data_IF_425745914472
#
_entry.id   IF_425745914472
#
_cell.length_a   1.000
_cell.length_b   1.000
_cell.length_c   1.000
_cell.angle_alpha   90.00
_cell.angle_beta   90.00
_cell.angle_gamma   90.00
#
_symmetry.space_group_name_H-M   'P 1'
#
loop_
_entity.id
_entity.type
_entity.pdbx_description
1 polymer ?
#
# COMPACT_ATOMS: atom_id res chain seq x y z
N UNK A 1 -0.04 6.65 41.23
CA UNK A 1 0.05 6.03 40.11
C UNK A 1 0.12 7.36 38.81
N UNK A 2 0.94 7.61 38.42
CA UNK A 2 0.88 9.19 37.37
C UNK A 2 0.15 8.12 36.32
N UNK A 3 -1.27 9.07 36.32
CA UNK A 3 -1.68 8.09 34.61
C UNK A 3 -0.44 8.64 33.18
N UNK A 4 -0.12 7.46 32.62
CA UNK A 4 0.72 7.78 31.33
C UNK A 4 -0.24 8.35 30.42
N UNK A 5 0.40 9.81 30.13
CA UNK A 5 -0.26 10.14 28.96
C UNK A 5 -0.98 8.94 27.76
N UNK A 6 -2.33 9.31 27.25
CA UNK A 6 -2.85 8.47 26.02
C UNK A 6 -2.84 8.98 24.82
N UNK A 7 -2.06 8.81 23.68
CA UNK A 7 -2.20 9.89 22.84
C UNK A 7 -3.76 8.76 21.36
N UNK A 8 -3.55 9.54 20.37
CA UNK A 8 -4.23 9.33 19.11
C UNK A 8 -3.36 8.69 18.05
N UNK A 9 -3.32 7.54 17.84
CA UNK A 9 -2.45 7.08 16.31
C UNK A 9 -3.41 7.52 15.17
N UNK A 10 -2.50 8.25 14.35
CA UNK A 10 -3.17 9.02 12.97
C UNK A 10 -2.18 7.96 11.95
N UNK A 11 -2.61 7.26 11.04
CA UNK A 11 -1.34 6.23 10.39
C UNK A 11 -2.43 5.60 9.12
N UNK A 12 -2.05 5.01 7.98
CA UNK A 12 -2.23 4.43 6.76
C UNK A 12 -2.96 3.13 7.34
N UNK A 13 -4.28 3.01 6.04
CA UNK A 13 -5.23 1.82 6.17
C UNK A 13 -4.29 0.71 5.69
N UNK A 14 -3.12 0.42 6.20
CA UNK A 14 -2.35 -0.54 5.37
C UNK A 14 -1.53 -1.77 6.65
N UNK A 15 -0.94 -2.77 5.92
CA UNK A 15 -0.14 -3.59 7.10
C UNK A 15 1.20 -2.81 7.76
N UNK A 16 1.71 -1.81 7.80
CA UNK A 16 2.60 -0.61 8.12
C UNK A 16 2.09 0.02 9.52
N UNK A 17 0.78 0.54 8.66
CA UNK A 17 0.12 0.89 9.65
C UNK A 17 -0.86 0.54 10.86
N UNK A 18 -0.76 -1.06 10.62
CA UNK A 18 -1.93 -1.94 11.34
C UNK A 18 -0.46 -2.62 12.23
N UNK A 19 0.49 -2.91 11.67
CA UNK A 19 1.77 -3.00 12.90
C UNK A 19 2.14 -1.85 13.44
N UNK A 20 2.39 -0.47 13.23
CA UNK A 20 2.48 0.61 13.56
C UNK A 20 1.31 0.63 15.14
N UNK A 21 0.31 0.42 14.61
CA UNK A 21 -0.75 0.06 15.67
C UNK A 21 -0.83 -0.75 16.85
N UNK A 22 -0.01 -2.05 16.47
CA UNK A 22 0.24 -3.30 17.24
C UNK A 22 0.78 -2.75 18.19
N UNK A 23 2.17 -2.07 18.05
CA UNK A 23 3.34 -1.74 18.45
C UNK A 23 3.27 -0.62 19.59
N UNK A 24 2.32 0.30 19.22
CA UNK A 24 1.79 1.31 20.10
C UNK A 24 1.06 1.04 21.52
N UNK A 25 -0.06 -0.16 20.90
CA UNK A 25 -1.27 -0.57 21.80
C UNK A 25 -0.56 -1.32 22.50
N UNK A 26 0.73 -1.67 22.04
CA UNK A 26 1.49 -3.18 23.44
C UNK A 26 2.07 -2.38 24.33
N UNK A 27 2.58 -1.05 23.86
CA UNK A 27 3.14 -0.10 25.09
C UNK A 27 2.32 0.37 25.89
N UNK A 28 0.93 0.03 25.74
CA UNK A 28 -0.39 0.81 26.70
C UNK A 28 -0.80 2.34 26.12
N UNK A 29 -0.18 2.99 24.97
CA UNK A 29 -0.41 4.63 24.88
C UNK A 29 -0.76 4.89 24.60
N UNK A 30 -1.96 4.20 23.81
CA UNK A 30 -2.67 4.59 22.54
C UNK A 30 -4.05 4.55 23.36
N UNK A 31 -5.14 5.40 23.46
CA UNK A 31 -6.68 5.55 23.08
C UNK A 31 -7.68 5.66 22.43
N UNK A 32 -7.18 6.51 21.07
CA UNK A 32 -7.39 6.53 20.13
C UNK A 32 -6.59 5.95 18.32
N UNK A 33 -7.34 5.18 17.70
CA UNK A 33 -6.47 5.13 16.38
C UNK A 33 -7.52 5.53 14.98
N UNK A 34 -6.61 5.97 14.20
CA UNK A 34 -7.55 6.85 13.00
C UNK A 34 -6.63 6.65 11.58
N UNK A 35 -7.31 6.07 11.00
CA UNK A 35 -6.72 5.42 9.40
C UNK A 35 -7.05 6.92 8.47
N UNK A 36 -5.71 7.14 7.95
CA UNK A 36 -6.15 8.43 7.07
C UNK A 36 -5.25 7.90 5.72
N UNK A 37 -6.03 8.77 4.69
CA UNK A 37 -4.77 8.66 3.12
C UNK A 37 -3.87 10.07 3.42
N UNK A 38 -2.87 9.78 2.51
CA UNK A 38 -1.24 10.61 3.03
C UNK A 38 -1.92 12.07 2.08
N UNK A 39 -2.66 12.15 1.46
CA UNK A 39 -3.27 13.23 0.63
C UNK A 39 -4.34 13.97 1.61
N UNK A 40 -5.27 13.63 2.50
CA UNK A 40 -5.91 14.34 3.25
C UNK A 40 -4.92 14.78 4.62
N UNK A 41 -4.11 14.31 4.50
CA UNK A 41 -3.10 14.90 5.58
C UNK A 41 -2.49 16.23 4.69
N UNK A 42 -1.53 16.05 3.43
CA UNK A 42 -1.37 17.26 2.55
C UNK A 42 -2.31 18.48 2.20
N UNK A 43 -3.62 17.83 2.21
CA UNK A 43 -4.45 18.56 1.99
C UNK A 43 -4.86 19.73 3.05
N UNK A 44 -4.31 18.83 4.36
CA UNK A 44 -5.16 19.79 5.52
C UNK A 44 -6.31 19.64 5.99
N UNK A 45 -7.12 18.26 5.45
CA UNK A 45 -8.18 17.74 5.94
C UNK A 45 -8.07 17.13 7.35
N UNK A 46 -6.93 16.58 8.09
CA UNK A 46 -7.09 16.38 9.12
C UNK A 46 -6.42 17.23 10.34
N UNK A 47 -7.26 17.43 11.33
CA UNK A 47 -6.69 18.13 12.38
C UNK A 47 -6.07 17.22 13.36
N UNK A 48 -4.53 17.79 13.53
CA UNK A 48 -3.63 17.36 13.92
C UNK A 48 -3.27 17.88 15.45
N UNK A 49 -2.77 17.33 16.58
CA UNK A 49 -2.95 18.18 17.63
C UNK A 49 -1.29 17.69 18.39
N UNK A 50 -0.96 18.09 19.72
CA UNK A 50 -0.22 17.82 20.34
C UNK A 50 -0.62 16.29 21.28
N UNK A 51 -1.95 15.36 20.98
CA UNK A 51 -1.81 14.26 21.23
C UNK A 51 -1.66 13.60 19.79
N UNK A 52 -1.06 13.46 19.29
CA UNK A 52 -1.20 12.83 18.37
C UNK A 52 -0.12 12.35 18.21
N UNK A 53 0.22 10.72 18.06
CA UNK A 53 1.75 9.96 17.07
C UNK A 53 0.96 9.81 15.35
N UNK A 54 1.77 10.12 14.75
CA UNK A 54 1.81 9.69 13.29
C UNK A 54 2.67 8.98 12.66
N UNK A 55 2.10 7.90 11.99
CA UNK A 55 3.17 6.83 11.52
C UNK A 55 2.60 6.78 10.19
N UNK A 56 4.22 6.84 9.09
CA UNK A 56 3.74 6.57 7.77
C UNK A 56 3.07 7.69 7.14
N UNK A 57 2.95 9.00 7.20
CA UNK A 57 2.57 9.70 6.94
C UNK A 57 3.62 10.99 6.60
N UNK A 58 3.08 12.11 5.53
CA UNK A 58 3.61 13.86 5.55
C UNK A 58 3.88 13.71 7.18
N UNK A 59 5.02 14.37 7.40
CA UNK A 59 5.09 15.50 8.43
C UNK A 59 4.17 16.23 8.67
N UNK A 60 3.32 16.50 9.91
CA UNK A 60 2.64 18.05 9.87
C UNK A 60 3.47 18.35 11.14
N UNK A 61 3.02 19.82 11.34
CA UNK A 61 3.37 20.67 12.91
C UNK A 61 2.31 20.32 13.93
N UNK A 62 2.82 20.60 15.23
CA UNK A 62 2.09 20.19 16.08
C UNK A 62 1.92 18.76 16.58
N UNK A 63 2.10 17.43 15.86
CA UNK A 63 2.38 16.83 16.39
C UNK A 63 3.26 16.23 17.58
N UNK A 64 2.60 15.03 18.32
CA UNK A 64 3.36 14.63 19.54
C UNK A 64 4.49 13.85 18.97
N UNK A 65 5.16 12.79 17.86
CA UNK A 65 5.58 12.47 17.52
C UNK A 65 5.22 12.10 16.01
N UNK A 66 6.29 12.06 15.05
CA UNK A 66 5.67 11.94 13.75
C UNK A 66 7.04 10.67 13.16
N UNK A 67 6.98 8.89 12.81
CA UNK A 67 7.52 8.69 13.15
C UNK A 67 7.32 8.18 11.09
N UNK A 68 8.38 8.14 10.43
CA UNK A 68 8.35 8.00 9.23
C UNK A 68 10.18 7.79 8.47
N UNK A 69 10.02 7.02 7.00
CA UNK A 69 11.39 6.44 6.96
C UNK A 69 11.58 6.66 4.82
N UNK A 70 10.79 7.65 4.97
CA UNK A 70 10.39 8.11 3.35
C UNK A 70 11.59 8.65 2.93
N UNK A 71 12.85 8.76 2.56
CA UNK A 71 14.05 9.85 1.76
C UNK A 71 13.50 11.10 1.89
N UNK A 72 12.51 11.78 0.81
CA UNK A 72 11.97 12.35 0.69
C UNK A 72 11.23 13.28 1.63
N UNK A 73 10.82 12.84 2.65
CA UNK A 73 10.54 13.48 3.89
C UNK A 73 11.76 14.17 4.54
N UNK A 74 12.96 13.36 4.61
CA UNK A 74 14.45 14.07 5.33
C UNK A 74 14.53 15.55 4.47
N UNK A 75 14.44 15.80 2.74
CA UNK A 75 14.97 16.74 2.38
C UNK A 75 13.48 17.96 2.54
N UNK A 76 12.45 17.35 2.26
CA UNK A 76 11.37 18.52 2.58
C UNK A 76 11.37 19.04 3.96
N UNK A 77 11.12 18.37 5.20
CA UNK A 77 10.85 18.67 6.30
C UNK A 77 12.29 19.47 7.32
N UNK A 78 13.38 18.98 6.91
CA UNK A 78 14.64 18.84 7.52
C UNK A 78 14.66 18.37 8.68
N UNK A 79 15.02 18.54 10.20
CA UNK A 79 15.84 18.29 10.82
C UNK A 79 14.66 18.84 12.02
N UNK A 80 13.77 18.39 13.01
CA UNK A 80 12.41 18.78 13.90
C UNK A 80 12.71 17.36 14.69
N UNK A 81 12.90 17.81 16.07
CA UNK A 81 13.05 17.59 17.58
C UNK A 81 11.83 16.39 17.67
N UNK A 82 10.72 16.04 17.09
CA UNK A 82 9.17 15.01 17.18
C UNK A 82 9.43 14.52 15.79
N UNK A 83 10.71 14.66 14.66
CA UNK A 83 10.56 13.96 13.80
C UNK A 83 11.50 12.99 13.78
N UNK A 84 11.25 11.76 14.29
CA UNK A 84 11.80 9.96 14.37
C UNK A 84 11.61 9.78 12.35
N UNK A 85 12.74 9.83 11.69
CA UNK A 85 12.95 9.42 10.95
C UNK A 85 14.14 8.81 10.66
N UNK A 86 13.99 7.51 10.08
CA UNK A 86 15.19 6.49 9.37
C UNK A 86 15.34 6.09 8.15
N UNK A 87 15.62 7.00 6.70
CA UNK A 87 15.45 6.62 5.70
C UNK A 87 15.80 5.37 5.15
N UNK A 88 16.57 4.98 6.04
CA UNK A 88 16.96 3.01 5.52
C UNK A 88 16.26 1.86 6.15
N UNK A 89 15.58 2.00 6.94
CA UNK A 89 14.49 1.38 7.33
C UNK A 89 13.13 1.41 6.52
N UNK A 90 13.02 -0.18 6.43
CA UNK A 90 12.11 -0.81 5.04
C UNK A 90 10.74 -0.23 5.74
N UNK A 91 10.18 0.07 6.46
CA UNK A 91 8.98 0.38 6.91
C UNK A 91 8.53 1.52 8.40
N UNK A 92 7.85 1.99 8.68
CA UNK A 92 7.24 2.76 9.72
C UNK A 92 7.52 2.15 11.01
N UNK A 93 6.55 1.08 10.79
CA UNK A 93 6.99 -0.02 11.89
C UNK A 93 7.87 -0.25 12.52
N UNK A 94 9.16 -0.46 11.40
CA UNK A 94 10.54 -0.90 12.16
C UNK A 94 11.36 0.57 12.96
N UNK A 95 11.06 1.53 12.56
CA UNK A 95 11.39 2.70 12.90
C UNK A 95 10.61 2.82 14.68
N UNK A 96 9.81 2.63 14.50
CA UNK A 96 8.79 2.47 16.02
C UNK A 96 9.21 1.89 16.64
N UNK A 97 9.74 0.06 16.23
CA UNK A 97 9.97 -0.69 17.17
C UNK A 97 11.48 -0.62 17.19
N UNK A 98 12.26 0.35 16.43
CA UNK A 98 13.69 0.12 17.11
C UNK A 98 14.06 1.45 17.60
N UNK A 99 13.31 2.80 17.98
CA UNK A 99 12.86 3.75 18.46
C UNK A 99 12.73 3.16 20.22
N UNK A 100 11.73 2.90 19.95
CA UNK A 100 11.03 1.88 21.39
C UNK A 100 12.04 0.78 22.49
N UNK A 101 12.99 0.53 21.78
CA UNK A 101 14.25 -0.37 22.06
C UNK A 101 13.82 -2.06 21.51
N UNK A 102 12.99 -1.87 20.37
CA UNK A 102 13.38 -3.38 19.97
C UNK A 102 12.39 -3.96 20.78
N UNK A 103 13.54 -5.62 19.77
CA UNK A 103 13.07 -6.68 21.06
C UNK A 103 13.05 -7.00 22.38
N UNK A 104 13.93 -6.13 23.51
CA UNK A 104 13.91 -5.93 24.81
C UNK A 104 12.76 -5.48 24.89
N UNK A 105 12.19 -4.42 24.63
CA UNK A 105 11.00 -3.56 24.46
C UNK A 105 9.77 -4.49 24.31
N UNK A 106 9.81 -5.44 23.21
CA UNK A 106 8.71 -5.80 22.57
C UNK A 106 8.82 -7.38 22.74
N UNK A 107 9.38 -8.12 23.65
CA UNK A 107 9.22 -9.53 23.97
C UNK A 107 8.43 -10.12 23.04
N UNK A 108 6.65 -10.27 23.24
CA UNK A 108 5.71 -10.53 22.68
C UNK A 108 5.57 -10.39 21.24
N UNK A 109 5.94 -9.52 20.57
CA UNK A 109 5.93 -9.31 19.40
C UNK A 109 6.39 -9.95 18.69
N UNK A 110 5.71 -10.65 17.55
CA UNK A 110 6.53 -11.78 16.66
C UNK A 110 7.30 -10.93 15.69
N UNK A 111 8.56 -11.64 15.84
CA UNK A 111 9.84 -11.39 14.86
C UNK A 111 9.14 -11.51 13.05
N UNK A 112 8.18 -12.99 12.72
CA UNK A 112 7.97 -12.95 11.56
C UNK A 112 6.92 -11.67 11.50
N UNK A 113 6.11 -11.07 11.90
CA UNK A 113 5.20 -10.13 11.61
C UNK A 113 6.08 -8.49 11.05
N UNK A 114 7.25 -8.58 12.20
CA UNK A 114 8.32 -7.74 11.87
C UNK A 114 9.07 -8.07 10.58
N UNK A 115 9.36 -9.11 9.94
CA UNK A 115 9.94 -9.29 8.59
C UNK A 115 9.05 -9.19 7.88
N UNK A 116 7.75 -9.51 7.72
CA UNK A 116 6.25 -9.07 6.94
C UNK A 116 6.57 -8.01 6.81
N UNK A 117 6.27 -7.28 7.75
CA UNK A 117 6.09 -5.58 7.92
C UNK A 117 7.06 -4.71 6.86
N UNK A 118 8.22 -5.26 7.10
CA UNK A 118 9.23 -4.84 6.00
C UNK A 118 9.45 -5.65 4.83
N UNK A 119 8.87 -6.41 4.76
CA UNK A 119 8.80 -7.39 2.99
C UNK A 119 7.57 -6.59 2.21
N UNK A 120 6.64 -5.89 2.96
CA UNK A 120 5.25 -5.57 2.27
C UNK A 120 5.52 -4.48 2.25
N UNK A 121 6.47 -3.12 3.03
CA UNK A 121 6.28 -2.17 2.76
C UNK A 121 7.50 -1.21 1.64
N UNK A 122 8.80 -2.10 2.24
CA UNK A 122 9.79 -2.34 0.55
C UNK A 122 9.24 -2.82 -0.82
N UNK A 123 8.71 -3.47 -0.72
CA UNK A 123 7.72 -4.46 -1.88
C UNK A 123 9.10 -5.84 -1.85
N UNK A 124 9.94 -5.88 -1.32
CA UNK A 124 10.89 -7.07 -1.09
C UNK A 124 10.02 -8.69 -1.40
N UNK A 125 9.05 -8.54 -2.08
CA UNK A 125 8.27 -10.11 -2.45
C UNK A 125 9.18 -10.48 -4.23
N UNK A 126 9.39 -12.32 -3.46
CA UNK A 126 9.48 -12.67 -4.56
C UNK A 126 8.50 -12.96 -5.49
N UNK A 127 9.06 -13.66 -6.14
CA UNK A 127 7.74 -14.19 -7.36
C UNK A 127 7.06 -15.05 -6.70
N UNK A 128 7.07 -15.69 -6.21
CA UNK A 128 6.41 -16.97 -5.32
C UNK A 128 5.40 -16.37 -4.78
N UNK A 129 5.92 -14.91 -3.72
CA UNK A 129 5.01 -14.38 -2.69
C UNK A 129 3.95 -13.87 -3.16
N UNK A 130 3.79 -13.21 -4.54
CA UNK A 130 3.02 -12.71 -5.22
C UNK A 130 1.98 -14.06 -5.99
N UNK A 131 2.24 -15.15 -6.39
CA UNK A 131 1.85 -15.89 -7.03
C UNK A 131 0.60 -17.22 -6.12
N UNK A 132 1.61 -17.20 -4.97
CA UNK A 132 1.02 -17.96 -4.27
C UNK A 132 1.22 -17.81 -2.75
N UNK A 133 -0.06 -16.50 -2.68
CA UNK A 133 0.52 -15.97 -1.06
C UNK A 133 0.06 -16.64 0.19
N UNK A 134 1.07 -16.76 0.82
CA UNK A 134 0.87 -17.36 2.29
C UNK A 134 0.91 -16.87 3.72
N UNK A 135 0.54 -16.98 4.61
CA UNK A 135 0.87 -16.33 6.18
C UNK A 135 0.54 -14.95 5.86
N UNK A 136 1.45 -13.94 6.53
CA UNK A 136 1.34 -12.41 6.56
C UNK A 136 1.50 -11.87 5.19
N UNK A 137 1.90 -12.36 4.01
CA UNK A 137 1.68 -11.60 2.64
C UNK A 137 0.37 -11.93 1.93
N UNK A 138 -0.09 -13.42 2.17
CA UNK A 138 -1.74 -13.24 2.43
C UNK A 138 -2.35 -12.36 2.66
N UNK A 139 -2.12 -12.35 4.11
CA UNK A 139 -3.08 -11.08 5.06
C UNK A 139 -2.72 -9.79 4.07
N UNK A 140 -1.49 -9.06 4.10
CA UNK A 140 -1.72 -8.17 3.57
C UNK A 140 -2.26 -7.86 2.33
N UNK A 141 -1.97 -8.59 1.17
CA UNK A 141 -2.37 -8.78 0.01
C UNK A 141 -4.26 -8.47 0.20
N UNK A 142 -5.09 -9.44 1.39
CA UNK A 142 -6.01 -9.43 0.94
C UNK A 142 -6.81 -7.68 2.23
N UNK A 143 -5.47 -7.39 3.01
CA UNK A 143 -6.05 -5.82 3.16
C UNK A 143 -5.97 -4.86 2.65
N UNK A 144 -5.04 -4.52 1.38
CA UNK A 144 -4.53 -4.03 0.62
C UNK A 144 -5.96 -3.49 -0.08
N UNK A 145 -6.47 -2.44 -0.21
CA UNK A 145 -7.43 -1.84 -0.85
C UNK A 145 -7.24 -2.09 -2.35
N UNK A 146 -6.45 -1.99 -2.94
CA UNK A 146 -5.71 -2.44 -4.36
C UNK A 146 -6.20 -3.45 -4.60
N UNK A 147 -5.93 -4.29 -4.00
CA UNK A 147 -6.36 -5.76 -4.51
C UNK A 147 -7.87 -6.11 -4.82
N UNK A 148 -8.76 -4.91 -4.64
CA UNK A 148 -10.32 -4.47 -5.51
C UNK A 148 -11.09 -5.58 -4.55
N UNK A 149 -11.18 -6.64 -3.19
CA UNK A 149 -12.20 -7.00 -2.56
C UNK A 149 -13.14 -6.86 -2.48
N UNK A 150 -13.19 -5.09 -2.23
CA UNK A 150 -14.36 -4.40 -1.58
C UNK A 150 -15.12 -4.07 -2.64
N UNK A 151 -15.01 -4.32 -4.30
CA UNK A 151 -15.86 -4.51 -5.40
C UNK A 151 -16.72 -5.52 -5.54
N UNK A 152 -16.97 -6.24 -4.40
CA UNK A 152 -17.50 -7.56 -4.74
C UNK A 152 -18.51 -8.09 -3.66
N UNK A 153 -18.85 -7.72 -2.84
CA UNK A 153 -19.56 -8.04 -1.86
C UNK A 153 -19.63 -7.58 -0.26
N UNK A 154 -20.79 -7.01 0.33
CA UNK A 154 -20.53 -6.55 1.91
C UNK A 154 -20.43 -7.94 2.92
N UNK A 155 -19.08 -7.32 2.49
CA UNK A 155 -18.40 -8.28 4.14
C UNK A 155 -19.16 -8.03 4.87
N UNK A 156 -19.22 -9.25 6.34
CA UNK A 156 -19.84 -9.14 7.69
C UNK A 156 -19.02 -7.53 8.64
N UNK A 157 -18.48 -7.04 8.33
CA UNK A 157 -17.66 -5.54 8.46
C UNK A 157 -16.87 -5.46 7.53
N UNK A 158 -16.78 -4.00 7.86
CA UNK A 158 -16.13 -3.12 7.16
C UNK A 158 -14.76 -3.23 7.13
N UNK A 159 -13.82 -3.06 6.02
CA UNK A 159 -12.13 -3.32 6.22
C UNK A 159 -11.81 -1.96 7.35
N UNK A 160 -12.54 -1.00 7.98
CA UNK A 160 -11.90 -0.47 8.38
C UNK A 160 -12.18 -1.52 10.30
N UNK A 161 -13.21 -1.85 10.36
CA UNK A 161 -13.16 -2.70 11.68
C UNK A 161 -12.77 -3.81 11.37
N UNK A 162 -11.98 -4.19 10.56
CA UNK A 162 -11.35 -5.61 10.22
C UNK A 162 -10.25 -5.22 10.71
N UNK A 163 -9.06 -3.72 10.67
CA UNK A 163 -8.25 -3.73 10.71
C UNK A 163 -7.92 -3.25 12.05
N UNK A 164 -9.23 -2.93 12.75
CA UNK A 164 -9.42 -2.43 14.40
C UNK A 164 -8.98 -3.68 14.96
N UNK A 165 -9.74 -4.56 14.90
CA UNK A 165 -9.71 -6.06 15.47
C UNK A 165 -8.33 -6.65 15.45
N UNK A 166 -8.20 -6.77 14.08
CA UNK A 166 -6.55 -7.18 13.63
C UNK A 166 -5.45 -6.46 14.47
N UNK A 167 -5.64 -5.32 14.69
CA UNK A 167 -4.73 -4.65 15.57
C UNK A 167 -4.37 -5.63 16.87
N UNK A 168 -5.98 -6.01 18.06
CA UNK A 168 -5.99 -6.81 19.03
C UNK A 168 -5.45 -8.67 18.85
N UNK A 169 -5.83 -8.80 17.35
CA UNK A 169 -5.53 -10.11 16.76
C UNK A 169 -4.03 -10.44 16.71
N UNK A 170 -3.53 -9.28 16.00
CA UNK A 170 -1.93 -9.80 15.74
C UNK A 170 -1.15 -9.70 17.14
N UNK A 171 -1.63 -9.08 18.50
CA UNK A 171 -1.32 -9.09 19.42
C UNK A 171 -1.36 -10.59 20.39
N UNK A 172 -1.80 -11.42 20.28
CA UNK A 172 -2.59 -12.58 20.76
C UNK A 172 -2.35 -13.72 19.76
N UNK A 173 -2.22 -13.76 18.47
CA UNK A 173 -2.99 -14.95 17.37
C UNK A 173 -1.60 -15.29 16.88
N UNK A 174 -1.61 -16.73 16.12
CA UNK A 174 -0.46 -16.62 15.32
C UNK A 174 -1.39 -15.74 13.95
N UNK A 175 -0.23 -16.59 12.83
CA UNK A 175 -1.23 -16.00 11.30
C UNK A 175 -2.04 -16.95 10.79
N UNK A 176 -1.49 -18.21 11.39
CA UNK A 176 -2.64 -18.87 10.62
C UNK A 176 -3.72 -18.75 11.54
N UNK A 177 -3.99 -18.46 12.72
CA UNK A 177 -5.10 -18.45 13.85
C UNK A 177 -6.30 -17.44 13.32
N UNK A 178 -5.11 -15.70 12.60
CA UNK A 178 -5.59 -14.78 12.03
C UNK A 178 -6.45 -15.21 10.40
N UNK A 179 -5.63 -16.26 9.75
CA UNK A 179 -6.39 -16.40 8.35
C UNK A 179 -7.55 -17.29 8.44
N UNK A 180 -7.86 -17.81 9.75
CA UNK A 180 -9.02 -18.47 10.07
C UNK A 180 -10.08 -17.74 10.80
N UNK A 181 -10.08 -16.40 11.39
CA UNK A 181 -10.75 -15.76 11.84
C UNK A 181 -12.21 -15.54 11.03
N UNK A 182 -13.44 -15.50 11.57
CA UNK A 182 -14.50 -15.86 10.36
C UNK A 182 -14.37 -14.77 8.98
N UNK A 183 -14.07 -13.11 9.56
CA UNK A 183 -14.18 -11.98 8.91
C UNK A 183 -12.82 -11.99 7.74
N UNK A 184 -11.67 -12.84 8.37
CA UNK A 184 -10.56 -13.19 7.42
C UNK A 184 -10.51 -14.01 6.32
N UNK A 185 -11.35 -15.45 7.00
CA UNK A 185 -11.69 -15.64 5.79
C UNK A 185 -12.68 -16.03 4.73
N UNK A 186 -13.31 -15.31 5.13
CA UNK A 186 -14.34 -15.11 4.38
C UNK A 186 -13.80 -13.93 2.95
N UNK A 187 -12.71 -13.27 3.06
CA UNK A 187 -12.42 -12.55 2.24
C UNK A 187 -10.75 -13.30 1.62
N UNK A 188 -10.09 -14.40 2.80
CA UNK A 188 -9.13 -15.30 2.09
C UNK A 188 -9.63 -16.09 0.78
N UNK A 189 -11.29 -16.24 0.92
CA UNK A 189 -12.10 -17.55 0.50
C UNK A 189 -12.49 -16.63 -0.86
N UNK A 190 -13.32 -15.47 -0.75
CA UNK A 190 -13.23 -14.42 -2.35
C UNK A 190 -12.15 -14.23 -3.20
N UNK A 191 -10.94 -13.88 -2.37
CA UNK A 191 -9.49 -13.75 -3.19
C UNK A 191 -8.97 -14.83 -4.09
N UNK A 192 -8.95 -16.35 -3.05
CA UNK A 192 -9.00 -17.29 -3.88
C UNK A 192 -9.66 -17.54 -4.97
N UNK A 193 -11.23 -17.79 -4.83
CA UNK A 193 -12.19 -17.52 -5.82
C UNK A 193 -12.15 -17.13 -7.35
N UNK A 194 -11.24 -15.72 -7.18
CA UNK A 194 -11.51 -14.49 -7.97
C UNK A 194 -9.70 -15.20 -8.66
N UNK A 195 -8.78 -15.86 -8.29
CA UNK A 195 -7.18 -16.09 -8.42
C UNK A 195 -7.09 -16.42 -10.22
N UNK A 196 -7.68 -17.40 -10.33
CA UNK A 196 -7.98 -17.89 -11.71
C UNK A 196 -8.40 -17.17 -12.62
N UNK A 197 -9.75 -16.74 -12.37
CA UNK A 197 -10.18 -15.53 -12.95
C UNK A 197 -9.53 -14.12 -13.50
N UNK A 198 -8.76 -13.84 -11.86
CA UNK A 198 -7.48 -13.00 -12.53
C UNK A 198 -6.78 -12.64 -13.21
N UNK A 199 -5.66 -14.30 -13.32
CA UNK A 199 -4.66 -14.52 -13.85
C UNK A 199 -5.08 -14.69 -15.38
N UNK A 200 -6.38 -15.46 -15.73
CA UNK A 200 -6.91 -15.30 -17.22
C UNK A 200 -6.96 -13.90 -17.76
N UNK A 201 -7.86 -13.44 -17.06
CA UNK A 201 -7.76 -11.75 -17.30
C UNK A 201 -6.82 -10.65 -17.80
N UNK A 202 -5.98 -10.87 -16.43
CA UNK A 202 -4.19 -10.40 -16.80
C UNK A 202 -4.02 -11.18 -18.22
N UNK A 203 -4.14 -11.86 -18.59
CA UNK A 203 -3.24 -12.62 -19.69
C UNK A 203 -3.90 -12.59 -21.04
N UNK A 204 -5.56 -12.38 -20.76
CA UNK A 204 -6.45 -12.27 -22.03
C UNK A 204 -6.39 -10.52 -22.53
N UNK A 205 -6.58 -9.39 -21.52
CA UNK A 205 -6.16 -8.16 -21.49
C UNK A 205 -4.68 -7.03 -21.41
N UNK A 206 -3.84 -8.04 -21.38
CA UNK A 206 -2.65 -7.07 -21.45
C UNK A 206 -1.93 -7.31 -22.83
N UNK A 207 -0.85 -6.18 -23.43
CA UNK A 207 -0.25 -6.36 -24.57
C UNK A 207 0.74 -5.90 -24.17
N UNK A 208 2.07 -6.98 -24.45
CA UNK A 208 3.50 -6.05 -24.36
C UNK A 208 4.06 -5.73 -25.35
N UNK A 209 4.56 -4.63 -25.20
CA UNK A 209 5.21 -3.58 -25.71
C UNK A 209 6.80 -2.92 -25.33
N UNK A 210 7.76 -3.80 -25.77
CA UNK A 210 8.76 -3.90 -25.62
C UNK A 210 8.88 -4.09 -24.32
N UNK A 211 9.59 -3.15 -23.04
CA UNK A 211 9.30 -3.25 -21.29
C UNK A 211 8.27 -3.11 -20.71
N UNK A 212 7.23 -2.73 -21.36
CA UNK A 212 6.25 -2.28 -20.68
C UNK A 212 5.11 -3.24 -21.30
N UNK A 213 4.21 -3.12 -19.79
CA UNK A 213 3.12 -4.05 -20.26
C UNK A 213 1.92 -3.38 -20.20
N UNK A 214 0.69 -3.37 -21.15
CA UNK A 214 -0.09 -2.78 -20.98
C UNK A 214 -1.68 -3.25 -20.89
N UNK A 215 -1.93 -3.36 -19.72
CA UNK A 215 -3.54 -3.49 -19.42
C UNK A 215 -4.74 -3.28 -19.48
N UNK A 216 -5.55 -3.58 -20.62
CA UNK A 216 -6.82 -2.76 -20.73
C UNK A 216 -8.07 -3.36 -20.38
N UNK A 217 -8.28 -2.68 -19.56
CA UNK A 217 -9.55 -3.44 -18.74
C UNK A 217 -10.74 -2.64 -19.18
N UNK A 218 -10.70 -1.96 -20.17
CA UNK A 218 -12.08 -1.12 -20.53
C UNK A 218 -12.92 -1.86 -20.80
N UNK A 219 -12.73 -3.33 -21.73
CA UNK A 219 -13.99 -3.85 -21.76
C UNK A 219 -14.54 -4.91 -21.18
N UNK A 220 -13.80 -4.75 -20.23
CA UNK A 220 -14.11 -6.27 -19.02
C UNK A 220 -15.59 -5.52 -18.11
N UNK A 221 -16.62 -6.49 -18.23
CA UNK A 221 -17.62 -5.83 -17.22
C UNK A 221 -17.27 -6.07 -15.91
N UNK A 222 -16.71 -7.64 -15.30
CA UNK A 222 -15.68 -7.26 -13.87
C UNK A 222 -14.43 -7.38 -14.34
N UNK A 223 -13.80 -6.74 -12.93
CA UNK A 223 -12.34 -6.19 -12.93
C UNK A 223 -12.29 -7.34 -11.57
N UNK A 224 -12.02 -8.18 -11.65
CA UNK A 224 -11.80 -9.72 -11.12
C UNK A 224 -10.32 -9.12 -9.66
N UNK A 225 -10.39 -9.34 -8.29
CA UNK A 225 -9.56 -9.16 -7.33
C UNK A 225 -8.58 -9.95 -6.99
N UNK A 226 -7.75 -9.33 -6.65
CA UNK A 226 -5.76 -10.11 -6.78
C UNK A 226 -5.14 -8.69 -6.68
N UNK A 227 -3.97 -9.64 -5.88
CA UNK A 227 -2.62 -8.76 -6.10
C UNK A 227 -1.67 -7.57 -6.82
N UNK A 228 -1.88 -6.38 -6.57
CA UNK A 228 -1.40 -5.49 -7.41
C UNK A 228 -0.09 -6.51 -8.09
N UNK A 229 0.73 -6.70 -7.77
CA UNK A 229 1.82 -7.32 -7.93
C UNK A 229 1.85 -8.57 -9.31
N UNK A 230 0.73 -9.33 -9.40
CA UNK A 230 0.37 -10.24 -10.27
C UNK A 230 0.73 -9.92 -11.68
N UNK A 231 0.37 -8.97 -12.38
CA UNK A 231 1.06 -8.53 -13.73
C UNK A 231 2.65 -8.75 -13.79
N UNK A 232 3.22 -8.11 -12.56
CA UNK A 232 5.10 -8.24 -12.74
C UNK A 232 5.65 -9.79 -12.97
N UNK A 233 4.84 -10.98 -12.06
CA UNK A 233 5.07 -12.09 -11.71
C UNK A 233 4.23 -12.77 -13.13
N UNK A 234 3.30 -12.61 -14.06
CA UNK A 234 2.77 -13.22 -15.35
C UNK A 234 3.90 -12.41 -16.13
N UNK A 235 4.18 -11.38 -16.18
CA UNK A 235 4.71 -10.90 -17.16
C UNK A 235 6.65 -10.25 -16.51
N UNK A 236 7.53 -11.26 -16.30
CA UNK A 236 8.60 -10.84 -15.81
C UNK A 236 9.62 -9.94 -16.89
N UNK A 237 9.59 -10.25 -17.68
CA UNK A 237 10.35 -9.77 -18.85
C UNK A 237 10.01 -8.23 -18.87
N UNK A 238 8.88 -7.46 -18.22
CA UNK A 238 8.67 -6.07 -18.57
C UNK A 238 8.94 -5.54 -16.54
N UNK A 239 9.38 -3.96 -17.02
CA UNK A 239 9.67 -3.54 -16.01
C UNK A 239 8.75 -2.44 -15.55
N UNK A 240 7.71 -1.92 -16.02
CA UNK A 240 6.59 -1.00 -16.16
C UNK A 240 5.69 -1.54 -16.49
N UNK A 241 4.49 -1.38 -16.36
CA UNK A 241 2.94 -1.70 -16.13
C UNK A 241 2.26 -0.30 -16.17
N UNK A 242 1.01 -0.74 -17.24
CA UNK A 242 0.38 0.41 -17.16
C UNK A 242 -1.36 -0.12 -17.93
N UNK A 243 -1.82 0.19 -16.58
CA UNK A 243 -3.44 -0.32 -16.33
C UNK A 243 -4.04 0.67 -17.24
N UNK A 244 -4.98 0.72 -17.88
CA UNK A 244 -6.38 1.61 -18.33
C UNK A 244 -7.65 1.04 -18.01
N UNK A 245 -7.89 1.98 -17.51
CA UNK A 245 -9.16 1.14 -16.50
C UNK A 245 -10.28 2.74 -17.08
N UNK A 246 -12.26 2.78 -16.41
CA UNK A 246 -12.82 3.67 -17.17
C UNK A 246 -12.52 4.37 -15.20
N UNK A 247 -12.33 5.55 -15.44
CA UNK A 247 -12.85 6.32 -14.33
C UNK A 247 -14.48 6.74 -13.64
N UNK A 248 -14.62 7.29 -12.66
CA UNK A 248 -16.16 7.50 -11.96
C UNK A 248 -16.91 7.48 -13.27
N UNK A 249 -18.15 6.09 -13.21
CA UNK A 249 -18.69 6.52 -14.44
C UNK A 249 -18.66 6.49 -16.06
N UNK A 250 -17.21 5.33 -16.07
CA UNK A 250 -16.95 6.18 -17.37
C UNK A 250 -16.54 7.46 -18.17
N UNK A 251 -16.94 8.67 -17.21
CA UNK A 251 -16.57 10.00 -17.50
C UNK A 251 -15.33 10.04 -18.11
N UNK A 252 -14.05 9.73 -18.06
CA UNK A 252 -12.55 9.88 -18.46
C UNK A 252 -11.99 8.32 -18.36
N UNK A 253 -11.00 7.91 -19.07
CA UNK A 253 -9.91 7.48 -18.77
C UNK A 253 -8.75 7.44 -17.93
N UNK A 254 -8.54 6.02 -17.00
CA UNK A 254 -7.64 6.54 -16.25
C UNK A 254 -6.41 5.41 -16.64
N UNK A 255 -4.99 6.39 -17.02
CA UNK A 255 -4.06 5.64 -16.76
C UNK A 255 -3.14 5.49 -15.03
N UNK A 256 -3.07 4.42 -14.78
CA UNK A 256 -2.33 4.08 -13.57
C UNK A 256 -0.69 3.29 -14.05
N UNK A 257 0.23 4.15 -13.44
CA UNK A 257 1.45 3.02 -14.04
C UNK A 257 2.32 2.36 -12.87
N UNK A 258 3.08 1.98 -12.72
CA UNK A 258 4.07 1.15 -11.82
C UNK A 258 5.19 0.37 -12.12
N UNK A 259 5.86 0.85 -11.86
CA UNK A 259 7.05 -0.38 -11.71
C UNK A 259 6.77 -1.21 -11.41
N UNK A 260 7.58 -2.42 -11.91
CA UNK A 260 8.01 -3.97 -11.11
C UNK A 260 8.76 -4.03 -9.87
N UNK A 261 8.25 -4.70 -9.45
CA UNK A 261 9.31 -5.28 -7.63
C UNK A 261 10.29 -6.03 -8.29
N UNK A 262 9.80 -7.10 -9.22
CA UNK A 262 10.82 -7.67 -9.51
C UNK A 262 11.68 -8.11 -10.55
N UNK A 263 11.71 -7.07 -11.35
CA UNK A 263 12.81 -6.41 -12.55
C UNK A 263 12.55 -4.74 -12.25
N UNK A 264 13.55 -4.69 -11.82
CA UNK A 264 13.38 -2.86 -10.84
C UNK A 264 14.08 -1.82 -11.61
N UNK A 265 14.52 -2.69 -13.37
CA UNK A 265 15.79 -1.51 -14.74
C UNK A 265 15.13 -0.58 -14.90
N UNK A 266 13.47 -0.40 -14.71
CA UNK A 266 12.90 0.83 -15.07
C UNK A 266 13.13 2.34 -14.74
N UNK A 267 14.07 3.18 -15.80
CA UNK A 267 14.48 4.24 -15.38
C UNK A 267 13.30 5.41 -15.86
N UNK A 268 12.29 4.97 -16.12
CA UNK A 268 11.49 6.66 -15.88
C UNK A 268 11.13 6.88 -14.49
N UNK A 269 10.77 8.17 -14.71
CA UNK A 269 10.50 9.20 -13.46
C UNK A 269 8.99 9.15 -13.76
N UNK A 270 7.68 7.92 -13.23
CA UNK A 270 6.60 8.00 -13.16
C UNK A 270 5.96 9.18 -12.55
N UNK A 271 6.53 9.97 -11.96
CA UNK A 271 5.32 11.00 -11.29
C UNK A 271 5.28 12.26 -12.66
N UNK A 272 6.42 12.93 -12.57
CA UNK A 272 6.95 13.84 -13.06
C UNK A 272 5.94 13.81 -14.78
N UNK A 273 6.05 12.13 -15.30
CA UNK A 273 5.71 11.82 -16.08
C UNK A 273 4.53 11.92 -16.65
N UNK A 274 3.10 11.42 -15.21
CA UNK A 274 1.90 11.61 -15.23
C UNK A 274 1.36 12.73 -15.05
N UNK A 275 2.46 13.98 -14.42
CA UNK A 275 1.67 15.10 -14.26
C UNK A 275 1.74 15.64 -15.39
N UNK A 276 2.76 15.75 -16.53
CA UNK A 276 2.75 16.15 -18.05
C UNK A 276 1.25 16.22 -18.59
N UNK A 277 0.43 15.21 -18.07
CA UNK A 277 -1.06 14.70 -18.90
C UNK A 277 -2.12 15.11 -17.32
N UNK A 278 -1.48 15.86 -16.51
CA UNK A 278 -2.46 16.29 -15.99
C UNK A 278 -2.90 15.82 -14.55
N UNK A 279 -2.08 14.45 -14.29
CA UNK A 279 -1.52 13.78 -12.87
C UNK A 279 -0.79 14.01 -12.32
N UNK A 280 -0.03 12.62 -11.56
CA UNK A 280 0.42 12.68 -10.41
C UNK A 280 1.40 11.43 -10.15
N UNK A 281 1.92 11.73 -9.01
CA UNK A 281 2.60 10.57 -8.32
C UNK A 281 4.13 10.71 -7.94
N UNK A 282 4.71 9.38 -7.72
CA UNK A 282 5.97 9.36 -7.37
C UNK A 282 6.76 8.91 -8.16
N UNK A 283 8.57 8.32 -7.97
CA UNK A 283 9.61 8.09 -9.21
C UNK A 283 8.62 6.68 -9.46
N UNK A 284 8.25 5.81 -8.24
CA UNK A 284 7.89 4.11 -9.19
C UNK A 284 6.84 4.01 -9.28
N UNK A 285 5.61 5.04 -9.36
CA UNK A 285 3.88 5.09 -9.79
C UNK A 285 3.48 5.91 -9.56
N UNK A 286 2.10 5.81 -10.47
CA UNK A 286 1.62 7.50 -10.78
C UNK A 286 0.34 7.21 -11.91
N UNK A 287 -0.22 8.39 -11.91
CA UNK A 287 -1.97 8.05 -12.76
C UNK A 287 -1.85 9.49 -13.41
N UNK A 288 -2.81 9.47 -14.38
CA UNK A 288 -3.15 10.51 -14.85
C UNK A 288 -4.77 10.09 -14.87
N UNK A 289 -5.50 11.41 -15.32
CA UNK A 289 -7.47 10.86 -16.10
C UNK A 289 -7.16 11.79 -16.98
N UNK A 290 -7.63 11.07 -18.47
CA UNK A 290 -7.72 12.13 -19.81
C UNK A 290 -8.85 11.26 -20.33
N UNK A 291 -9.57 12.76 -21.19
CA UNK A 291 -10.79 12.37 -21.62
C UNK A 291 -10.80 11.05 -22.92
N UNK A 292 -12.02 10.68 -22.87
CA UNK A 292 -11.86 9.46 -23.17
C UNK A 292 -11.59 9.70 -24.71
N UNK A 293 -11.53 10.69 -25.68
CA UNK A 293 -11.27 10.07 -26.78
C UNK A 293 -9.61 10.69 -27.03
N UNK A 294 -8.92 11.19 -26.00
CA UNK A 294 -7.59 11.16 -25.98
C UNK A 294 -6.64 10.20 -25.20
N UNK A 295 -7.47 9.40 -24.80
CA UNK A 295 -7.04 8.69 -23.98
C UNK A 295 -5.86 7.12 -25.03
N UNK A 296 -6.30 7.11 -26.16
CA UNK A 296 -5.35 6.70 -26.73
C UNK A 296 -3.68 6.97 -27.55
N UNK A 297 -3.99 8.28 -27.63
CA UNK A 297 -3.02 9.39 -28.19
C UNK A 297 -2.25 9.48 -26.79
N UNK A 298 -2.75 9.72 -25.33
CA UNK A 298 -1.86 10.04 -24.24
C UNK A 298 -1.27 8.68 -24.31
N UNK A 299 -1.97 7.71 -24.23
CA UNK A 299 -1.15 6.15 -23.93
C UNK A 299 -0.29 5.64 -24.63
N UNK A 300 -0.05 6.27 -25.78
CA UNK A 300 1.00 5.92 -26.72
C UNK A 300 2.15 6.79 -27.27
N UNK A 301 1.31 7.68 -26.07
CA UNK A 301 3.14 8.89 -26.18
C UNK A 301 4.00 8.09 -24.63
N UNK A 302 2.89 7.88 -23.33
CA UNK A 302 3.39 7.36 -22.27
C UNK A 302 4.22 5.83 -22.43
N UNK A 303 3.86 5.06 -23.45
CA UNK A 303 4.74 3.81 -23.80
C UNK A 303 5.55 4.12 -24.26
N UNK A 304 5.66 5.03 -25.81
CA UNK A 304 6.90 5.56 -26.38
C UNK A 304 7.88 5.97 -25.71
N UNK A 305 7.49 6.79 -24.53
CA UNK A 305 8.19 7.38 -23.72
C UNK A 305 9.25 6.55 -22.46
N UNK A 306 7.96 5.34 -21.88
CA UNK A 306 8.69 4.32 -21.35
C UNK A 306 9.85 3.34 -21.98
N UNK A 307 9.52 3.52 -23.18
CA UNK A 307 9.94 2.14 -24.20
C UNK A 307 11.40 3.00 -24.36
N UNK A 308 11.21 4.65 -24.73
CA UNK A 308 12.97 4.98 -24.77
C UNK A 308 13.64 5.50 -23.29
N UNK A 309 13.02 5.68 -22.46
CA UNK A 309 13.93 5.60 -20.82
C UNK A 309 14.66 3.93 -20.70
N UNK A 310 13.58 3.38 -20.91
CA UNK A 310 14.25 1.64 -21.18
C UNK A 310 13.73 1.33 -19.23
#
# INVERSE_FOLDING_TARGET
MSEVAKYRLVTRSDFDGLVCAVLLKDLGILDEIKFVHPKDMQDGKIEITGRDITTNLPYVEGAHLVFDHHLSETMRVGGKANHIIDPKAPSAARVVYDYYGGKERFPTISEEMMAAVDQADSAQYQREDILNPTGWTLLNFIMDARTGLGRFREFRVSNYQLMMDLIDYCRSHSIEQILELPDVKERVDLYTQHAELFVDQLKRCATVRGNVVVLDLRREETIYAGNRFMIYALFPDTNVSIHVLWGLKQQNTVLACGKSILNRSSKTDIGPLMLQYGGGGHQAAGTCQVDNDRAEEVLEAIVARMRADG
#
